data_IF_749841994717
#
_entry.id   IF_749841994717
#
_cell.length_a   1.000
_cell.length_b   1.000
_cell.length_c   1.000
_cell.angle_alpha   90.00
_cell.angle_beta   90.00
_cell.angle_gamma   90.00
#
_symmetry.space_group_name_H-M   'P 1'
#
loop_
_entity.id
_entity.type
_entity.pdbx_description
1 polymer ?
#
# COMPACT_ATOMS: atom_id res chain seq x y z
N UNK A 1 -21.83 -11.59 8.44
CA UNK A 1 -20.49 -10.93 8.08
C UNK A 1 -21.22 -10.77 6.47
N UNK A 2 -20.76 -9.85 5.70
CA UNK A 2 -21.73 -9.77 4.48
C UNK A 2 -19.95 -9.79 3.53
N UNK A 3 -19.87 -9.99 2.54
CA UNK A 3 -18.68 -9.70 1.27
C UNK A 3 -19.53 -8.89 0.26
N UNK A 4 -19.27 -7.62 0.08
CA UNK A 4 -19.39 -6.78 -0.49
C UNK A 4 -19.03 -7.30 -1.90
N UNK A 5 -19.44 -7.91 -2.78
CA UNK A 5 -19.03 -7.91 -4.28
C UNK A 5 -19.87 -7.01 -5.42
N UNK A 6 -20.77 -6.24 -4.97
CA UNK A 6 -21.40 -5.27 -5.95
C UNK A 6 -20.78 -3.95 -6.21
N UNK A 7 -20.54 -3.42 -7.67
CA UNK A 7 -19.94 -2.61 -7.86
C UNK A 7 -20.52 -0.88 -6.96
N UNK A 8 -21.59 -0.73 -7.16
CA UNK A 8 -22.26 -0.13 -6.40
C UNK A 8 -22.25 0.01 -4.58
N UNK A 9 -21.75 -1.25 -4.07
CA UNK A 9 -21.68 -1.29 -2.87
C UNK A 9 -20.05 -0.76 -2.22
N UNK A 10 -19.18 -1.17 -3.59
CA UNK A 10 -18.30 -0.96 -3.16
C UNK A 10 -17.52 0.57 -3.31
N UNK A 11 -18.63 1.35 -4.54
CA UNK A 11 -18.29 2.86 -4.46
C UNK A 11 -18.94 3.30 -3.59
N UNK A 12 -19.96 3.30 -2.88
CA UNK A 12 -20.79 4.10 -1.63
C UNK A 12 -19.35 3.49 -0.70
N UNK A 13 -18.66 2.29 -0.43
CA UNK A 13 -17.82 2.48 0.57
C UNK A 13 -17.02 2.99 0.39
N UNK A 14 -16.06 3.03 -0.99
CA UNK A 14 -14.97 4.02 -1.13
C UNK A 14 -15.69 5.27 -0.78
N UNK A 15 -16.48 6.29 -0.84
CA UNK A 15 -17.20 7.01 -0.34
C UNK A 15 -17.20 7.48 1.02
N UNK A 16 -17.80 6.46 1.77
CA UNK A 16 -17.91 6.23 3.38
C UNK A 16 -16.19 6.63 3.47
N UNK A 17 -15.56 5.71 3.45
CA UNK A 17 -14.36 5.68 3.69
C UNK A 17 -12.90 7.08 3.69
N UNK A 18 -13.57 7.59 2.21
CA UNK A 18 -12.84 8.91 2.14
C UNK A 18 -13.46 9.77 3.39
N UNK A 19 -14.22 9.52 3.75
CA UNK A 19 -14.90 10.70 4.86
C UNK A 19 -13.94 10.43 6.08
N UNK A 20 -13.43 9.42 6.22
CA UNK A 20 -12.70 8.98 7.49
C UNK A 20 -11.36 8.92 7.02
N UNK A 21 -10.26 9.28 6.20
CA UNK A 21 -9.34 9.72 5.86
C UNK A 21 -8.66 10.24 6.97
N UNK A 22 -7.88 10.43 7.57
CA UNK A 22 -6.32 9.36 7.11
C UNK A 22 -6.68 8.31 8.08
N UNK A 23 -7.67 7.99 9.02
CA UNK A 23 -7.50 7.27 9.65
C UNK A 23 -8.04 5.42 9.18
N UNK A 24 -8.74 5.94 7.74
CA UNK A 24 -9.13 4.37 6.97
C UNK A 24 -8.25 4.54 5.75
N UNK A 25 -7.00 5.47 5.75
CA UNK A 25 -5.98 4.93 4.82
C UNK A 25 -5.92 3.51 4.36
N UNK A 26 -5.42 2.47 4.72
CA UNK A 26 -5.24 1.26 4.23
C UNK A 26 -6.09 0.54 4.01
N UNK A 27 -7.61 0.41 4.60
CA UNK A 27 -8.59 -0.28 4.51
C UNK A 27 -9.59 0.29 3.07
N UNK A 28 -8.85 2.01 3.11
CA UNK A 28 -9.70 2.68 1.78
C UNK A 28 -8.54 2.36 0.71
N UNK A 29 -7.35 2.17 1.02
CA UNK A 29 -6.61 1.55 -0.43
C UNK A 29 -6.88 0.49 -0.70
N UNK A 30 -6.58 -0.66 -0.04
CA UNK A 30 -7.24 -1.84 -0.78
C UNK A 30 -8.65 -1.82 -1.41
N UNK A 31 -9.89 -1.06 -1.03
CA UNK A 31 -10.97 -0.97 -1.28
C UNK A 31 -10.91 -0.07 -2.95
N UNK A 32 -10.15 1.19 -2.70
CA UNK A 32 -9.67 1.49 -4.33
C UNK A 32 -8.68 0.61 -5.52
N UNK A 33 -8.15 -0.23 -4.64
CA UNK A 33 -7.48 -1.36 -5.34
C UNK A 33 -8.26 -2.37 -6.12
N UNK A 34 -9.43 -2.52 -5.25
CA UNK A 34 -10.54 -3.34 -5.84
C UNK A 34 -11.52 -2.84 -6.93
N UNK A 35 -12.14 -1.72 -6.37
CA UNK A 35 -12.69 -0.52 -7.87
C UNK A 35 -11.86 -0.68 -9.15
N UNK A 36 -10.97 -0.62 -9.25
CA UNK A 36 -9.50 -0.37 -9.97
C UNK A 36 -9.62 -1.45 -10.64
N UNK A 37 -9.76 -2.84 -10.55
CA UNK A 37 -9.42 -4.11 -11.50
C UNK A 37 -9.12 -5.18 -10.82
N UNK A 38 -8.61 -5.06 -8.96
CA UNK A 38 -8.16 -6.03 -8.52
C UNK A 38 -7.48 -7.22 -8.22
N UNK A 39 -6.37 -6.18 -8.71
CA UNK A 39 -4.94 -7.42 -8.80
C UNK A 39 -4.41 -8.25 -7.78
N UNK A 40 -4.93 -7.71 -6.80
CA UNK A 40 -4.54 -8.91 -5.48
C UNK A 40 -5.57 -9.49 -5.20
N UNK A 41 -6.82 -10.10 -6.06
CA UNK A 41 -7.63 -10.95 -5.60
C UNK A 41 -8.21 -10.52 -4.16
N UNK A 42 -8.23 -9.50 -4.09
CA UNK A 42 -8.69 -8.97 -2.77
C UNK A 42 -10.57 -9.29 -2.49
N UNK A 43 -11.03 -9.27 -1.15
CA UNK A 43 -12.57 -9.00 -1.01
C UNK A 43 -12.64 -8.09 0.34
N UNK A 44 -13.61 -7.41 0.51
CA UNK A 44 -14.09 -6.71 1.29
C UNK A 44 -15.19 -7.25 2.22
N UNK A 45 -15.11 -7.37 3.65
CA UNK A 45 -16.10 -8.47 4.64
C UNK A 45 -16.44 -7.30 5.56
N UNK A 46 -17.58 -6.96 5.83
CA UNK A 46 -18.43 -5.79 6.64
C UNK A 46 -19.28 -6.73 7.24
N UNK A 47 -19.35 -6.12 9.03
CA UNK A 47 -20.33 -6.55 9.97
C UNK A 47 -21.82 -6.37 9.48
N UNK A 48 -22.35 -5.21 8.52
CA UNK A 48 -23.38 -5.05 8.45
C UNK A 48 -23.28 -4.07 7.02
N UNK A 49 -24.42 -3.62 6.08
CA UNK A 49 -24.61 -2.94 5.17
C UNK A 49 -25.97 -2.06 4.82
N UNK A 50 -26.19 -0.78 4.43
CA UNK A 50 -25.14 0.09 4.11
C UNK A 50 -24.61 0.81 5.21
N UNK A 51 -24.80 0.42 6.85
CA UNK A 51 -24.45 1.15 8.00
C UNK A 51 -23.71 0.10 8.71
N UNK A 52 -22.16 0.31 8.60
CA UNK A 52 -20.81 -0.88 8.63
C UNK A 52 -20.13 -0.24 10.02
N UNK A 53 -20.11 -1.00 11.26
CA UNK A 53 -19.11 -0.21 12.09
C UNK A 53 -17.27 -0.93 12.11
N UNK A 54 -17.39 -2.45 11.54
CA UNK A 54 -16.08 -2.79 11.06
C UNK A 54 -15.91 -3.31 9.56
N UNK A 55 -14.78 -3.20 9.12
CA UNK A 55 -14.51 -3.56 7.81
C UNK A 55 -13.30 -4.39 7.97
N UNK A 56 -13.04 -5.51 6.91
CA UNK A 56 -11.90 -6.17 6.66
C UNK A 56 -11.39 -6.34 5.63
N UNK A 57 -10.58 -5.72 5.11
CA UNK A 57 -10.23 -6.07 3.48
C UNK A 57 -8.98 -7.79 3.78
N UNK A 58 -8.86 -8.40 2.75
CA UNK A 58 -8.67 -9.39 2.80
C UNK A 58 -8.38 -10.42 1.40
N UNK A 59 -7.59 -11.14 1.29
CA UNK A 59 -7.25 -12.22 -0.27
C UNK A 59 -9.01 -13.53 -0.02
N UNK A 60 -9.12 -13.35 -1.28
CA UNK A 60 -10.23 -13.90 -1.42
C UNK A 60 -9.91 -15.87 -0.75
N UNK A 61 -10.77 -16.31 -0.28
CA UNK A 61 -10.52 -17.76 0.26
C UNK A 61 -9.26 -17.85 1.37
N UNK A 62 -8.90 -16.68 1.98
CA UNK A 62 -7.96 -16.65 3.29
C UNK A 62 -8.75 -16.05 4.35
N UNK A 63 -9.08 -17.50 5.57
CA UNK A 63 -9.73 -17.53 6.60
C UNK A 63 -8.72 -17.23 7.44
N UNK A 64 -9.14 -15.63 7.98
CA UNK A 64 -8.61 -15.43 9.84
C UNK A 64 -7.10 -15.90 10.17
N UNK A 65 -6.70 -16.13 9.25
CA UNK A 65 -5.06 -16.23 9.53
C UNK A 65 -4.07 -15.70 8.68
N UNK A 66 -4.43 -14.88 7.53
CA UNK A 66 -3.76 -14.10 6.88
C UNK A 66 -3.63 -12.41 7.68
N UNK A 67 -2.87 -11.47 6.54
CA UNK A 67 -2.81 -10.20 6.93
C UNK A 67 -4.24 -9.56 6.36
N UNK A 68 -4.54 -9.10 7.72
CA UNK A 68 -5.52 -8.39 7.75
C UNK A 68 -5.90 -7.20 8.27
N UNK A 69 -6.80 -6.05 7.73
CA UNK A 69 -6.73 -4.57 7.95
C UNK A 69 -8.47 -4.54 8.89
N UNK A 70 -8.09 -4.06 9.95
CA UNK A 70 -9.56 -3.51 10.37
C UNK A 70 -9.30 -1.93 10.93
N UNK A 71 -10.94 -1.57 10.24
CA UNK A 71 -10.88 -0.08 10.66
C UNK A 71 -12.25 -0.30 11.58
N UNK A 72 -12.39 -0.11 12.83
CA UNK A 72 -13.59 0.34 13.79
C UNK A 72 -13.96 1.77 13.63
N UNK A 73 -14.78 2.31 13.33
CA UNK A 73 -15.71 3.51 13.79
C UNK A 73 -15.91 3.65 15.41
N UNK A 74 -15.03 4.34 15.86
CA UNK A 74 -15.01 4.83 17.10
C UNK A 74 -15.93 5.95 17.17
N UNK A 75 -17.71 6.19 17.56
CA UNK A 75 -17.95 7.28 17.52
C UNK A 75 -19.27 6.84 19.01
N UNK A 76 -19.56 7.17 19.96
CA UNK A 76 -19.84 7.24 21.51
C UNK A 76 -20.95 7.09 21.04
N UNK A 77 -21.38 5.11 21.33
CA UNK A 77 -22.42 4.63 21.48
C UNK A 77 -22.19 3.44 21.76
N UNK A 78 -22.37 3.29 23.35
CA UNK A 78 -22.50 1.36 23.80
C UNK A 78 -23.25 0.57 22.84
N UNK A 79 -22.74 -0.22 21.58
CA UNK A 79 -23.33 -1.05 21.38
C UNK A 79 -23.30 -2.37 21.72
N UNK A 80 -24.13 -2.90 22.84
CA UNK A 80 -23.61 -4.05 23.50
C UNK A 80 -24.72 -5.36 22.11
N UNK A 81 -23.37 -5.62 21.67
CA UNK A 81 -23.86 -6.52 20.34
C UNK A 81 -22.74 -7.49 19.88
N UNK A 82 -22.38 -8.04 20.22
CA UNK A 82 -21.64 -9.16 19.37
C UNK A 82 -19.67 -9.85 19.51
N UNK A 83 -19.51 -10.36 20.85
CA UNK A 83 -18.03 -10.56 21.19
C UNK A 83 -17.61 -11.55 19.95
N UNK A 84 -17.88 -11.63 18.94
CA UNK A 84 -17.11 -12.28 17.20
C UNK A 84 -16.14 -12.01 16.76
N UNK A 85 -15.22 -10.42 16.98
CA UNK A 85 -14.82 -9.62 16.48
C UNK A 85 -13.02 -9.27 17.77
N UNK A 86 -13.07 -9.64 18.72
CA UNK A 86 -12.42 -9.57 19.57
C UNK A 86 -10.84 -10.33 19.11
N UNK A 87 -11.32 -11.91 18.49
CA UNK A 87 -9.84 -12.55 18.67
C UNK A 87 -9.51 -12.52 16.94
N UNK A 88 -10.42 -11.42 16.61
CA UNK A 88 -9.40 -11.10 14.98
C UNK A 88 -9.12 -9.37 15.17
N UNK A 89 -9.28 -9.22 15.93
CA UNK A 89 -8.50 -7.89 16.01
C UNK A 89 -7.05 -8.38 17.01
N UNK A 90 -6.62 -9.78 17.59
CA UNK A 90 -5.63 -10.48 18.04
C UNK A 90 -4.37 -10.95 16.93
N UNK A 91 -5.59 -10.98 15.64
CA UNK A 91 -4.84 -11.34 14.54
C UNK A 91 -4.89 -10.55 13.51
N UNK A 92 -5.20 -9.22 13.90
CA UNK A 92 -4.67 -7.76 12.59
C UNK A 92 -3.85 -7.62 13.18
N UNK A 93 -2.97 -7.46 11.88
CA UNK A 93 -1.55 -7.06 12.24
C UNK A 93 -1.88 -5.87 12.99
N UNK A 94 -1.79 -5.02 14.36
CA UNK A 94 -1.87 -3.96 14.96
C UNK A 94 -0.64 -3.81 14.27
N UNK A 95 -0.69 -3.00 13.35
CA UNK A 95 0.42 -1.71 12.63
C UNK A 95 1.35 -1.74 13.51
N UNK A 96 2.56 -2.23 13.17
CA UNK A 96 3.63 -2.14 14.42
C UNK A 96 3.93 -0.83 15.07
N UNK A 97 3.76 -0.61 16.50
CA UNK A 97 3.43 0.89 16.84
C UNK A 97 4.94 1.85 16.62
N UNK A 98 5.87 1.13 15.45
CA UNK A 98 6.58 2.09 15.11
C UNK A 98 7.26 1.70 13.57
N UNK A 99 5.95 1.30 12.86
CA UNK A 99 5.85 2.44 11.69
C UNK A 99 5.32 2.82 11.29
N UNK A 100 4.07 3.60 11.84
CA UNK A 100 2.87 4.60 11.33
C UNK A 100 3.33 5.74 12.67
N UNK A 101 3.84 6.60 12.19
CA UNK A 101 4.07 7.87 13.43
C UNK A 101 5.14 8.57 12.58
N UNK A 102 6.14 8.54 11.81
CA UNK A 102 6.40 9.24 10.54
C UNK A 102 5.46 9.64 9.45
N UNK A 103 4.56 10.26 8.73
CA UNK A 103 4.60 10.51 7.22
C UNK A 103 6.20 10.20 6.81
N UNK A 104 6.55 10.16 5.79
CA UNK A 104 7.51 10.40 5.30
C UNK A 104 7.40 11.86 4.78
N UNK A 105 7.90 12.51 5.47
CA UNK A 105 7.97 14.20 5.44
C UNK A 105 8.90 14.28 3.99
N UNK A 106 7.78 14.40 2.74
CA UNK A 106 8.31 14.43 1.79
C UNK A 106 7.68 15.54 0.61
N UNK A 107 7.17 16.15 1.51
CA UNK A 107 6.61 17.62 0.96
C UNK A 107 6.96 18.57 1.69
N UNK A 108 8.02 18.98 1.77
CA UNK A 108 8.40 19.88 2.10
C UNK A 108 7.79 21.09 0.90
N UNK A 109 7.45 22.06 1.12
CA UNK A 109 6.98 23.41 0.15
C UNK A 109 7.83 23.57 -0.70
N UNK A 110 8.28 22.38 -1.31
CA UNK A 110 9.49 22.90 -2.62
C UNK A 110 8.40 22.62 -4.11
N UNK A 111 8.32 23.97 -4.50
CA UNK A 111 8.05 24.44 -5.92
C UNK A 111 8.12 23.62 -7.08
N UNK A 112 7.18 23.17 -7.40
CA UNK A 112 7.19 22.18 -8.77
C UNK A 112 8.50 22.69 -10.09
N UNK A 113 9.41 21.99 -9.80
CA UNK A 113 10.49 21.81 -10.40
C UNK A 113 10.56 20.17 -11.00
N UNK A 114 10.21 20.23 -12.85
CA UNK A 114 10.27 18.80 -13.38
C UNK A 114 12.18 18.76 -13.52
N UNK A 115 12.14 18.22 -12.48
CA UNK A 115 13.78 17.70 -12.07
C UNK A 115 13.79 17.17 -12.81
N UNK A 116 15.24 17.46 -13.80
CA UNK A 116 15.44 16.73 -15.08
C UNK A 116 16.05 15.75 -14.27
N UNK A 117 16.09 14.19 -14.03
CA UNK A 117 17.31 13.53 -13.89
C UNK A 117 18.40 13.10 -14.82
N UNK A 118 19.67 12.89 -13.59
CA UNK A 118 21.09 12.75 -13.68
C UNK A 118 21.48 12.72 -15.43
N UNK A 119 22.09 12.97 -15.97
CA UNK A 119 22.67 12.20 -17.04
C UNK A 119 23.17 10.97 -16.98
N UNK A 120 22.69 9.67 -17.46
CA UNK A 120 22.99 8.49 -17.51
C UNK A 120 21.94 7.84 -16.20
N UNK A 121 20.77 8.46 -16.09
CA UNK A 121 19.73 8.45 -14.84
C UNK A 121 18.61 8.44 -15.71
N UNK A 122 17.99 7.13 -15.95
CA UNK A 122 16.71 6.56 -16.77
C UNK A 122 15.60 6.27 -15.87
N UNK A 123 13.89 6.19 -15.79
CA UNK A 123 13.40 5.53 -15.85
C UNK A 123 13.37 4.62 -15.91
N UNK A 124 12.87 3.25 -14.99
CA UNK A 124 13.13 1.76 -15.89
C UNK A 124 12.11 0.62 -14.72
N UNK A 125 11.93 -0.35 -15.16
CA UNK A 125 11.20 -1.39 -15.01
C UNK A 125 11.94 -2.15 -13.98
N UNK A 126 11.49 -2.80 -12.61
CA UNK A 126 11.67 -4.10 -12.22
C UNK A 126 10.65 -5.56 -12.74
N UNK A 127 12.10 -6.17 -12.32
CA UNK A 127 11.58 -7.96 -13.17
C UNK A 127 11.67 -8.61 -11.86
N UNK A 128 11.11 -9.92 -12.52
CA UNK A 128 11.31 -11.05 -11.80
C UNK A 128 12.62 -11.22 -11.12
N UNK A 129 13.67 -10.87 -12.10
CA UNK A 129 14.81 -11.04 -11.82
C UNK A 129 15.55 -10.35 -10.90
N UNK A 130 14.75 -9.31 -9.84
CA UNK A 130 15.64 -8.60 -9.52
C UNK A 130 14.95 -9.02 -7.88
N UNK A 131 14.31 -10.02 -7.73
CA UNK A 131 13.45 -10.23 -6.58
C UNK A 131 14.45 -10.71 -5.57
N UNK A 132 15.57 -11.01 -5.96
CA UNK A 132 16.45 -11.28 -4.86
C UNK A 132 17.61 -9.82 -4.24
N UNK A 133 17.73 -9.11 -4.86
CA UNK A 133 18.37 -7.70 -4.51
C UNK A 133 17.60 -6.96 -3.67
N UNK A 134 15.98 -7.36 -4.20
CA UNK A 134 15.04 -7.01 -3.23
C UNK A 134 14.85 -7.33 -1.65
N UNK A 135 14.92 -8.73 -2.29
CA UNK A 135 14.72 -9.52 -0.51
C UNK A 135 16.17 -9.16 0.22
N UNK A 136 17.28 -9.21 -0.39
CA UNK A 136 18.46 -8.91 0.31
C UNK A 136 18.65 -7.37 1.11
N UNK A 137 18.04 -6.49 0.08
CA UNK A 137 18.25 -5.02 0.38
C UNK A 137 16.93 -4.52 2.07
N UNK A 138 16.03 -5.69 1.63
CA UNK A 138 15.02 -5.25 2.86
C UNK A 138 15.43 -5.70 4.37
N UNK A 139 15.25 -4.84 4.93
CA UNK A 139 15.21 -5.39 6.57
C UNK A 139 14.81 -6.19 7.04
N UNK A 140 13.65 -6.55 6.28
CA UNK A 140 12.65 -7.62 6.64
C UNK A 140 13.18 -9.26 5.81
N UNK A 141 13.47 -9.20 5.05
CA UNK A 141 13.73 -9.72 3.57
C UNK A 141 15.13 -11.08 4.28
N UNK A 142 15.79 -11.27 3.61
CA UNK A 142 16.35 -12.16 3.57
C UNK A 142 15.64 -13.66 3.75
N UNK A 143 14.64 -14.36 3.51
CA UNK A 143 14.21 -15.59 3.65
C UNK A 143 12.96 -15.63 2.78
N UNK A 144 12.50 -17.02 2.46
CA UNK A 144 11.93 -17.21 1.48
C UNK A 144 10.35 -16.94 1.32
N UNK A 145 9.83 -16.33 2.67
CA UNK A 145 8.64 -15.78 2.55
C UNK A 145 8.40 -14.19 1.76
N UNK A 146 9.10 -13.62 2.36
CA UNK A 146 9.64 -11.80 1.52
C UNK A 146 10.11 -11.97 0.38
N UNK A 147 11.02 -13.20 -0.14
CA UNK A 147 11.10 -13.53 -1.51
C UNK A 147 9.87 -13.64 -2.31
N UNK A 148 9.05 -14.57 -1.54
CA UNK A 148 7.21 -14.64 -2.81
C UNK A 148 6.42 -13.44 -2.66
N UNK A 149 6.59 -12.74 -1.41
CA UNK A 149 6.19 -11.79 -1.10
C UNK A 149 6.54 -10.34 -1.88
N UNK A 150 7.60 -10.01 -2.61
CA UNK A 150 8.08 -9.47 -3.30
C UNK A 150 7.72 -9.56 -5.15
N UNK A 151 8.06 -10.97 -5.16
CA UNK A 151 7.58 -11.58 -6.30
C UNK A 151 6.10 -11.31 -7.02
N UNK A 152 5.33 -11.45 -5.79
CA UNK A 152 3.73 -11.16 -5.65
C UNK A 152 3.17 -9.57 -6.14
N UNK A 153 4.35 -8.50 -5.20
CA UNK A 153 4.38 -7.44 -5.45
C UNK A 153 4.68 -6.94 -6.73
N UNK A 154 5.65 -7.29 -7.47
CA UNK A 154 6.11 -6.65 -8.46
C UNK A 154 5.23 -7.36 -9.64
N UNK A 155 5.02 -8.49 -9.46
CA UNK A 155 4.05 -9.03 -10.95
C UNK A 155 2.16 -8.36 -10.76
N UNK A 156 1.91 -7.83 -9.52
CA UNK A 156 0.43 -7.88 -9.36
C UNK A 156 0.52 -5.96 -9.11
N UNK A 157 0.91 -5.02 -8.80
CA UNK A 157 1.13 -3.65 -8.04
C UNK A 157 2.07 -3.16 -9.06
N UNK A 158 1.70 -1.53 -9.29
CA UNK A 158 2.94 -0.51 -9.71
C UNK A 158 3.87 -0.19 -8.57
N UNK A 159 5.13 0.15 -9.85
CA UNK A 159 6.27 0.01 -8.62
C UNK A 159 6.90 1.02 -9.94
N UNK A 160 8.20 1.64 -9.41
CA UNK A 160 9.03 2.64 -9.85
C UNK A 160 10.44 2.37 -10.04
N UNK A 161 11.40 2.36 -10.55
CA UNK A 161 12.52 2.33 -10.59
C UNK A 161 13.26 2.80 -11.47
N UNK A 162 14.39 3.60 -10.82
CA UNK A 162 15.60 4.38 -11.75
C UNK A 162 16.91 3.29 -11.93
N UNK A 163 17.45 3.23 -12.77
CA UNK A 163 17.89 2.67 -13.86
C UNK A 163 19.17 3.61 -14.18
N UNK A 164 20.74 2.90 -14.08
CA UNK A 164 21.65 3.37 -14.48
C UNK A 164 21.51 3.27 -16.33
N UNK A 165 22.97 3.76 -17.25
CA UNK A 165 22.84 3.19 -18.73
C UNK A 165 22.93 1.62 -19.34
N UNK A 166 23.24 1.08 -17.93
CA UNK A 166 23.42 -0.30 -18.45
C UNK A 166 22.15 -1.17 -18.14
N UNK A 167 21.28 -0.28 -17.00
CA UNK A 167 19.99 -0.88 -17.00
C UNK A 167 20.28 -1.47 -15.60
N UNK A 168 21.06 -1.44 -14.72
CA UNK A 168 20.70 -2.18 -13.28
C UNK A 168 20.14 -0.95 -12.57
N UNK A 169 19.71 -1.49 -11.65
CA UNK A 169 18.50 -0.68 -10.59
C UNK A 169 19.16 -0.15 -9.46
N UNK A 170 19.01 1.12 -9.51
CA UNK A 170 19.91 2.21 -8.65
C UNK A 170 18.63 2.36 -7.59
N UNK A 171 17.22 2.97 -7.81
CA UNK A 171 16.65 3.33 -6.45
C UNK A 171 15.16 2.87 -7.11
N UNK A 172 14.60 2.59 -6.42
CA UNK A 172 13.24 2.05 -6.68
C UNK A 172 12.41 2.00 -5.33
N UNK A 173 10.74 2.34 -5.61
CA UNK A 173 10.13 2.04 -4.70
C UNK A 173 8.78 1.12 -4.97
N UNK A 174 8.15 0.18 -4.40
CA UNK A 174 7.05 -0.61 -4.47
C UNK A 174 5.85 -0.40 -4.03
N UNK A 175 4.95 -0.54 -4.59
CA UNK A 175 3.75 -0.39 -3.67
C UNK A 175 2.68 -1.52 -3.12
N UNK A 176 2.04 -1.85 -1.91
CA UNK A 176 1.69 -2.70 -1.82
C UNK A 176 0.16 -2.92 -2.07
N UNK A 177 -0.85 -4.23 -1.77
CA UNK A 177 -2.02 -3.99 -1.60
C UNK A 177 -3.35 -3.06 -1.28
N UNK A 178 -2.23 -2.14 -0.50
CA UNK A 178 -3.06 -0.69 -0.01
C UNK A 178 -2.86 0.25 -0.72
N UNK A 179 -2.19 0.26 -1.89
CA UNK A 179 -1.79 1.33 -2.72
C UNK A 179 -0.68 1.87 -1.94
N UNK A 180 -0.12 1.84 -0.94
CA UNK A 180 1.07 2.67 -0.27
C UNK A 180 2.33 2.02 -0.62
N UNK A 181 2.72 3.41 -0.66
CA UNK A 181 4.50 2.88 -1.07
C UNK A 181 5.24 1.89 0.22
N UNK A 182 5.70 0.88 -0.65
CA UNK A 182 6.83 0.07 0.18
C UNK A 182 7.90 -0.03 -0.50
N UNK A 183 9.09 -0.89 0.72
CA UNK A 183 9.96 -0.73 -0.01
C UNK A 183 10.72 0.39 -0.97
N UNK A 184 11.19 1.28 -0.27
CA UNK A 184 11.36 2.31 -0.58
C UNK A 184 13.17 2.37 -0.57
N UNK A 185 13.93 1.75 -1.74
CA UNK A 185 15.47 1.95 -1.47
C UNK A 185 16.20 2.32 -2.30
N UNK A 186 17.31 3.13 -1.74
CA UNK A 186 18.67 3.63 -3.10
C UNK A 186 19.89 3.35 -2.51
N UNK A 187 20.10 2.24 -3.47
CA UNK A 187 21.48 1.54 -3.93
C UNK A 187 22.63 2.28 -2.25
N UNK A 188 23.82 2.16 -1.62
CA UNK A 188 24.32 2.50 -0.83
C UNK A 188 25.31 3.96 -1.79
N UNK A 189 25.79 3.37 -3.50
CA UNK A 189 26.32 3.98 -4.07
C UNK A 189 25.96 4.94 -4.86
N UNK A 190 25.16 5.09 -4.84
CA UNK A 190 24.04 6.37 -5.29
C UNK A 190 22.91 6.88 -4.62
N UNK A 191 23.40 6.82 -2.83
CA UNK A 191 22.34 7.85 -1.98
C UNK A 191 22.95 9.06 -2.30
N UNK A 192 22.11 10.23 -1.38
CA UNK A 192 22.37 11.83 -1.70
C UNK A 192 22.57 12.21 -3.02
N UNK A 193 21.92 12.03 -4.52
CA UNK A 193 21.49 11.81 -5.35
C UNK A 193 20.42 12.49 -5.84
N UNK A 194 19.50 12.53 -5.23
CA UNK A 194 17.94 12.97 -5.13
C UNK A 194 17.40 12.06 -5.78
N UNK A 195 17.93 10.76 -6.19
CA UNK A 195 16.95 9.49 -6.57
C UNK A 195 15.64 9.55 -6.49
N UNK A 196 15.97 8.79 -4.73
CA UNK A 196 14.99 8.56 -3.71
C UNK A 196 13.56 9.65 -3.88
N UNK A 197 13.82 11.25 -4.03
CA UNK A 197 12.72 12.01 -4.28
C UNK A 197 12.23 12.09 -5.26
N UNK A 198 12.86 11.17 -6.68
CA UNK A 198 12.36 11.49 -7.89
C UNK A 198 11.42 9.99 -8.31
N UNK A 199 12.23 9.05 -7.69
CA UNK A 199 11.45 7.72 -7.40
C UNK A 199 9.63 8.08 -7.08
N UNK A 200 9.70 8.86 -5.57
CA UNK A 200 8.54 8.97 -5.04
C UNK A 200 7.74 9.94 -5.75
N UNK A 201 8.04 10.74 -6.12
CA UNK A 201 7.63 12.16 -6.97
C UNK A 201 6.82 11.33 -8.24
N UNK A 202 7.21 10.15 -8.91
CA UNK A 202 6.96 9.52 -9.99
C UNK A 202 5.77 8.50 -9.41
N UNK A 203 5.49 8.08 -8.19
CA UNK A 203 4.79 7.25 -7.28
C UNK A 203 4.12 8.33 -7.23
N UNK A 204 3.92 9.19 -6.46
CA UNK A 204 2.80 9.85 -5.82
C UNK A 204 1.86 10.52 -7.22
N UNK A 205 2.65 11.18 -8.27
CA UNK A 205 1.83 11.20 -9.47
C UNK A 205 1.15 10.20 -9.98
N UNK A 206 1.77 9.13 -10.15
CA UNK A 206 0.56 8.02 -10.77
C UNK A 206 -0.45 7.15 -10.31
N UNK A 207 -0.34 7.41 -8.65
CA UNK A 207 -1.16 7.10 -7.45
C UNK A 207 -2.36 8.46 -7.70
N UNK A 208 -1.92 9.60 -7.83
CA UNK A 208 -2.60 10.70 -8.14
C UNK A 208 -4.02 10.56 -9.53
N UNK A 209 -3.44 9.80 -10.12
CA UNK A 209 -3.62 9.72 -11.28
C UNK A 209 -4.24 8.25 -11.51
N UNK A 210 -4.36 7.43 -10.82
CA UNK A 210 -4.96 6.46 -10.12
C UNK A 210 -6.39 6.84 -8.84
N UNK A 211 -6.45 8.02 -8.47
CA UNK A 211 -7.20 8.65 -7.28
C UNK A 211 -6.66 8.27 -5.94
N UNK A 212 -5.96 7.93 -6.12
CA UNK A 212 -5.27 7.30 -4.41
C UNK A 212 -4.71 9.05 -3.95
N UNK A 213 -5.15 9.25 -2.57
CA UNK A 213 -4.65 10.09 -1.96
C UNK A 213 -3.04 10.12 -1.57
N UNK A 214 -2.74 11.46 -1.74
CA UNK A 214 -0.94 11.41 -1.53
C UNK A 214 -0.84 12.43 -0.22
N UNK A 215 -0.23 11.77 1.14
CA UNK A 215 -0.11 12.47 2.07
C UNK A 215 1.37 12.49 2.07
N UNK A 216 1.87 13.62 2.38
CA UNK A 216 3.37 14.39 2.57
C UNK A 216 3.57 15.44 3.58
#
# INVERSE_FOLDING_TARGET
>A
MLILTCLSQLQRLEEALRRSLPLALPVYGAVLNINRGNPGELEVVVDSWPNFGAILARRRGEVAGGDFFFFGGGGNGTQRGGGHWEHLRAHAVGGNRGCWGEPLGILGKGTGGTGRLAPGVRVGTLSPAHVDLLNETWPYGGNARSRRYLGELLGRYPHFCLQDGAGDPLSWTLTDHFGTGTHGYTLPGHRRHGHMRAVLSLAARQAQARGFPAFG
#
